data_IF_799187536969
#
_entry.id   IF_799187536969
#
_cell.length_a   1.000
_cell.length_b   1.000
_cell.length_c   1.000
_cell.angle_alpha   90.00
_cell.angle_beta   90.00
_cell.angle_gamma   90.00
#
_symmetry.space_group_name_H-M   'P 1'
#
loop_
_entity.id
_entity.type
_entity.pdbx_description
1 polymer ?
#
# COMPACT_ATOMS: atom_id res chain seq x y z
N UNK A 1 35.83 55.77 -11.81
CA UNK A 1 35.40 54.69 -13.07
C UNK A 1 33.94 54.99 -12.29
N UNK A 2 32.72 55.65 -13.52
CA UNK A 2 31.21 55.59 -13.25
C UNK A 2 30.58 54.55 -13.74
N UNK A 3 29.98 53.58 -13.27
CA UNK A 3 29.33 52.69 -13.92
C UNK A 3 27.70 53.09 -14.49
N UNK A 4 27.75 53.29 -15.49
CA UNK A 4 26.49 53.71 -16.18
C UNK A 4 25.09 52.57 -16.02
N UNK A 5 24.65 52.64 -15.31
CA UNK A 5 23.63 50.98 -15.13
C UNK A 5 22.28 51.45 -16.24
N UNK A 6 22.04 50.76 -17.30
CA UNK A 6 21.04 51.68 -18.22
C UNK A 6 19.43 50.90 -17.46
N UNK A 7 19.16 52.21 -16.56
CA UNK A 7 17.96 51.31 -16.12
C UNK A 7 16.43 51.33 -16.65
N UNK A 8 16.66 51.60 -18.03
CA UNK A 8 15.63 50.98 -18.99
C UNK A 8 15.78 49.11 -19.04
N UNK A 9 16.79 48.38 -19.79
CA UNK A 9 16.81 47.05 -19.53
C UNK A 9 17.04 46.28 -18.30
N UNK A 10 17.33 47.38 -16.82
CA UNK A 10 17.24 46.58 -15.93
C UNK A 10 16.03 46.47 -14.89
N UNK A 11 15.07 47.27 -15.28
CA UNK A 11 13.67 47.34 -14.78
C UNK A 11 13.19 46.26 -15.50
N UNK A 12 13.28 46.55 -17.42
CA UNK A 12 12.60 45.56 -17.91
C UNK A 12 12.61 43.87 -17.47
N UNK A 13 14.35 43.65 -17.52
CA UNK A 13 14.73 42.39 -16.85
C UNK A 13 14.29 41.72 -15.76
N UNK A 14 13.75 42.71 -14.61
CA UNK A 14 13.33 42.50 -13.16
C UNK A 14 11.84 41.71 -13.48
N UNK A 15 10.85 42.83 -14.31
CA UNK A 15 9.76 42.12 -14.86
C UNK A 15 9.46 41.45 -15.58
N UNK A 16 10.46 40.83 -15.89
CA UNK A 16 10.62 39.65 -17.01
C UNK A 16 10.72 38.21 -15.73
N UNK A 17 11.53 38.38 -14.88
CA UNK A 17 12.15 37.30 -13.87
C UNK A 17 10.38 37.32 -13.12
N UNK A 18 10.19 37.95 -12.38
CA UNK A 18 9.01 37.98 -11.27
C UNK A 18 7.69 37.40 -12.10
N UNK A 19 7.56 37.15 -13.75
CA UNK A 19 6.58 36.79 -13.96
C UNK A 19 6.89 35.42 -14.31
N UNK A 20 8.08 34.94 -14.32
CA UNK A 20 8.46 33.68 -14.50
C UNK A 20 8.11 32.51 -13.27
N UNK A 21 7.76 33.19 -11.95
CA UNK A 21 8.25 32.68 -11.00
C UNK A 21 6.95 32.30 -10.15
N UNK A 22 5.75 32.70 -10.71
CA UNK A 22 5.04 32.48 -10.21
C UNK A 22 3.95 31.03 -10.23
N UNK A 23 4.06 30.28 -11.70
CA UNK A 23 3.63 29.00 -11.49
C UNK A 23 3.84 27.50 -10.82
N UNK A 24 4.93 27.74 -10.21
CA UNK A 24 6.16 27.02 -9.63
C UNK A 24 5.27 26.49 -7.91
N UNK A 25 4.34 27.79 -7.64
CA UNK A 25 3.68 27.30 -6.33
C UNK A 25 2.18 26.73 -6.23
N UNK A 26 1.67 26.59 -7.76
CA UNK A 26 0.42 26.59 -7.43
C UNK A 26 0.66 24.70 -8.05
N UNK A 27 2.06 24.56 -8.78
CA UNK A 27 1.93 22.64 -9.19
C UNK A 27 2.12 21.92 -7.74
N UNK A 28 2.79 22.13 -6.72
CA UNK A 28 2.83 22.03 -5.37
C UNK A 28 1.47 21.49 -4.44
N UNK A 29 0.41 22.60 -4.76
CA UNK A 29 -1.13 22.72 -4.07
C UNK A 29 -1.68 21.51 -4.76
N UNK A 30 -1.84 20.84 -5.76
CA UNK A 30 -2.38 20.37 -6.44
C UNK A 30 -1.83 18.69 -6.43
N UNK A 31 -1.17 18.22 -5.87
CA UNK A 31 -0.74 17.18 -5.62
C UNK A 31 -0.98 16.63 -3.85
N UNK A 32 -1.90 16.43 -3.60
CA UNK A 32 -1.97 15.98 -1.90
C UNK A 32 -2.64 14.76 -2.26
N UNK A 33 -1.31 14.20 -2.13
CA UNK A 33 -1.49 12.34 -1.47
C UNK A 33 -1.45 12.21 -0.40
N UNK A 34 -2.90 11.45 0.24
CA UNK A 34 -2.53 11.45 1.84
C UNK A 34 -1.88 9.50 1.77
N UNK A 35 -1.08 10.22 3.05
CA UNK A 35 -0.08 8.68 3.29
C UNK A 35 -0.54 8.76 4.39
N UNK A 36 -1.26 7.53 4.81
CA UNK A 36 -1.46 7.30 6.56
C UNK A 36 -0.23 5.74 7.34
N UNK A 37 0.27 5.92 7.67
CA UNK A 37 1.03 4.64 8.00
C UNK A 37 0.50 4.38 9.59
N UNK A 38 0.14 3.39 10.35
CA UNK A 38 -0.25 2.47 11.40
C UNK A 38 0.40 1.39 11.46
N UNK A 39 1.04 1.12 12.69
CA UNK A 39 2.14 0.10 13.11
C UNK A 39 0.80 -0.36 14.37
N UNK A 40 1.12 -1.92 13.85
CA UNK A 40 0.08 -2.66 15.53
C UNK A 40 0.68 -3.96 15.72
N UNK A 41 0.98 -4.00 16.81
CA UNK A 41 2.00 -5.27 17.40
C UNK A 41 0.41 -5.98 17.96
N UNK A 42 0.70 -7.90 17.77
CA UNK A 42 -0.08 -8.30 17.76
C UNK A 42 0.34 -9.65 18.61
N UNK A 43 0.04 -9.81 20.22
CA UNK A 43 0.35 -10.12 21.30
C UNK A 43 0.95 -11.73 21.24
N UNK A 44 1.39 -12.69 22.03
CA UNK A 44 1.97 -13.84 21.81
C UNK A 44 0.83 -15.24 21.52
N UNK A 45 1.22 -15.50 20.32
CA UNK A 45 0.30 -16.37 20.09
C UNK A 45 1.02 -17.73 20.00
N UNK A 46 0.24 -19.48 20.69
CA UNK A 46 0.77 -20.44 20.62
C UNK A 46 0.38 -21.05 19.10
N UNK A 47 1.08 -21.14 18.63
CA UNK A 47 0.71 -21.99 17.42
C UNK A 47 1.26 -23.75 17.52
N UNK A 48 0.73 -24.54 16.98
CA UNK A 48 1.62 -25.95 16.93
C UNK A 48 1.67 -26.00 15.61
N UNK A 49 3.09 -26.78 15.46
CA UNK A 49 3.67 -26.63 13.97
C UNK A 49 4.26 -28.12 14.06
N UNK A 50 4.08 -29.27 13.59
CA UNK A 50 4.66 -30.86 13.41
C UNK A 50 4.99 -31.30 14.80
N UNK A 51 3.93 -30.73 15.46
CA UNK A 51 3.58 -31.74 16.80
C UNK A 51 4.36 -31.03 18.14
N UNK A 52 5.47 -29.80 17.86
CA UNK A 52 6.34 -28.68 18.29
C UNK A 52 5.39 -27.50 18.62
N UNK A 53 5.25 -26.69 19.75
CA UNK A 53 4.33 -25.50 20.58
C UNK A 53 5.17 -24.75 20.22
N UNK A 54 5.37 -23.90 19.42
CA UNK A 54 5.63 -22.08 19.05
C UNK A 54 4.94 -21.24 19.57
N UNK A 55 5.98 -20.37 20.22
CA UNK A 55 5.24 -19.08 20.83
C UNK A 55 5.66 -18.04 19.87
N UNK A 56 5.32 -17.31 19.10
CA UNK A 56 4.98 -16.37 18.24
C UNK A 56 5.37 -14.89 18.92
N UNK A 57 5.90 -14.01 18.57
CA UNK A 57 4.81 -12.66 18.37
C UNK A 57 4.93 -12.14 16.98
N UNK A 58 3.48 -11.31 16.20
CA UNK A 58 3.61 -10.61 14.96
C UNK A 58 3.50 -9.41 15.61
N UNK A 59 4.25 -8.91 14.67
CA UNK A 59 4.62 -7.17 14.24
C UNK A 59 4.15 -7.01 12.81
N UNK A 60 2.91 -5.82 12.84
CA UNK A 60 2.51 -5.49 11.64
C UNK A 60 2.88 -3.68 11.22
N UNK A 61 3.27 -3.63 10.03
CA UNK A 61 3.39 -1.99 10.13
C UNK A 61 2.62 -2.10 8.54
N UNK A 62 1.44 -1.41 8.71
CA UNK A 62 0.82 -0.53 7.11
C UNK A 62 0.55 0.40 7.04
N UNK A 63 1.37 0.62 5.63
CA UNK A 63 0.94 1.83 5.20
C UNK A 63 0.40 1.98 3.73
N UNK A 64 -0.70 3.38 3.68
CA UNK A 64 -1.42 3.23 2.25
C UNK A 64 -1.21 4.30 1.42
N UNK A 65 -1.68 4.71 0.65
CA UNK A 65 -1.50 5.57 -0.34
C UNK A 65 -2.77 5.99 -1.02
N UNK A 66 -3.21 7.22 -0.97
CA UNK A 66 -4.49 7.26 -1.34
C UNK A 66 -4.36 8.42 -2.50
N UNK A 67 -4.43 8.13 -3.46
CA UNK A 67 -4.30 9.50 -5.10
C UNK A 67 -5.36 10.40 -4.86
N UNK A 68 -5.14 11.92 -5.22
CA UNK A 68 -6.40 12.09 -5.64
C UNK A 68 -6.40 12.40 -7.07
N UNK A 69 -7.12 12.41 -7.78
CA UNK A 69 -7.40 12.54 -8.87
C UNK A 69 -8.26 13.66 -9.70
N UNK A 70 -8.10 13.92 -10.87
CA UNK A 70 -9.23 15.24 -11.30
C UNK A 70 -10.10 14.50 -12.30
N UNK A 71 -11.19 14.57 -12.51
CA UNK A 71 -12.07 13.90 -13.10
C UNK A 71 -12.97 15.01 -13.60
N UNK A 72 -12.90 15.15 -15.20
CA UNK A 72 -13.44 15.92 -16.06
C UNK A 72 -14.91 15.42 -15.94
N UNK A 73 -15.83 16.44 -15.45
CA UNK A 73 -17.44 16.44 -15.66
C UNK A 73 -17.80 16.40 -17.03
N UNK A 74 -18.30 15.58 -17.63
CA UNK A 74 -18.52 15.66 -19.39
C UNK A 74 -19.64 16.01 -19.52
N UNK A 75 -20.80 16.83 -18.25
CA UNK A 75 -21.91 17.75 -18.45
C UNK A 75 -21.63 19.09 -18.48
N UNK A 76 -20.55 19.63 -18.01
CA UNK A 76 -20.13 20.94 -17.85
C UNK A 76 -18.57 21.48 -18.28
N UNK A 77 -18.56 22.27 -19.39
CA UNK A 77 -17.16 21.90 -19.87
C UNK A 77 -15.69 22.83 -19.35
N UNK A 78 -16.34 23.39 -18.16
CA UNK A 78 -15.31 24.06 -17.18
C UNK A 78 -15.38 23.57 -15.97
N UNK A 79 -15.86 22.63 -15.88
CA UNK A 79 -15.46 22.03 -13.91
C UNK A 79 -14.74 20.38 -13.94
N UNK A 80 -13.93 20.70 -13.17
CA UNK A 80 -12.85 19.50 -12.59
C UNK A 80 -13.60 19.28 -11.38
N UNK A 81 -13.88 17.58 -11.24
CA UNK A 81 -14.01 17.09 -9.91
C UNK A 81 -13.14 16.26 -9.35
N UNK A 82 -12.77 16.50 -8.05
CA UNK A 82 -11.88 15.44 -7.18
C UNK A 82 -12.16 14.43 -6.95
N UNK A 83 -11.85 13.49 -7.03
CA UNK A 83 -12.22 12.43 -6.90
C UNK A 83 -11.07 11.48 -5.97
N UNK A 84 -11.02 10.64 -5.16
CA UNK A 84 -10.09 9.68 -4.55
C UNK A 84 -9.98 8.22 -5.53
N UNK A 85 -8.46 7.75 -5.92
CA UNK A 85 -8.33 6.85 -6.57
C UNK A 85 -8.45 5.46 -5.42
N UNK A 86 -8.63 4.17 -5.90
CA UNK A 86 -8.35 3.38 -5.20
C UNK A 86 -7.24 3.14 -4.24
N UNK A 87 -6.88 2.80 -2.99
CA UNK A 87 -6.22 2.95 -1.76
C UNK A 87 -5.26 1.87 -2.21
N UNK A 88 -3.99 2.38 -2.36
CA UNK A 88 -3.31 1.21 -2.31
C UNK A 88 -1.99 0.93 -0.85
N UNK A 89 -2.63 -0.32 -0.60
CA UNK A 89 -1.91 -0.65 0.85
C UNK A 89 -0.28 -1.83 0.80
N UNK A 90 0.49 -1.57 1.47
CA UNK A 90 1.64 -2.06 1.69
C UNK A 90 1.60 -2.62 3.14
N UNK A 91 1.60 -3.75 3.47
CA UNK A 91 1.87 -4.36 4.72
C UNK A 91 3.11 -5.28 4.98
N UNK A 92 3.87 -4.69 6.03
CA UNK A 92 4.77 -5.99 6.49
C UNK A 92 4.36 -6.47 7.87
N UNK A 93 4.21 -7.92 7.35
CA UNK A 93 4.40 -8.60 8.68
C UNK A 93 5.53 -9.26 9.09
N UNK A 94 6.06 -9.38 10.43
CA UNK A 94 7.28 -9.46 11.03
C UNK A 94 6.92 -10.64 12.04
N UNK A 95 7.85 -11.88 12.13
CA UNK A 95 7.62 -12.68 13.26
C UNK A 95 8.75 -12.78 13.82
N UNK A 96 8.63 -12.63 15.12
CA UNK A 96 9.72 -13.43 16.18
C UNK A 96 9.34 -14.37 16.81
N UNK A 97 9.93 -15.47 16.85
CA UNK A 97 9.66 -16.72 17.35
C UNK A 97 10.45 -17.45 18.36
N UNK A 98 11.47 -16.41 18.87
CA UNK A 98 12.19 -17.34 19.94
C UNK A 98 12.32 -15.89 20.96
N UNK A 99 13.96 -15.39 21.78
CA UNK A 99 14.37 -14.48 22.46
C UNK A 99 14.96 -13.69 22.38
N UNK A 100 15.24 -13.55 20.72
CA UNK A 100 16.36 -12.91 20.36
C UNK A 100 15.78 -11.49 19.70
N UNK A 101 16.69 -10.59 19.27
CA UNK A 101 15.71 -9.04 18.94
C UNK A 101 15.99 -9.02 17.26
N UNK A 102 15.62 -10.72 16.71
CA UNK A 102 15.82 -10.63 15.27
C UNK A 102 14.27 -10.47 15.15
N UNK A 103 14.17 -10.76 13.84
CA UNK A 103 13.21 -11.25 13.18
C UNK A 103 12.99 -12.83 12.14
N UNK A 104 12.59 -14.10 13.18
CA UNK A 104 12.82 -15.19 12.08
C UNK A 104 11.83 -14.98 10.71
N UNK A 105 11.29 -14.50 10.54
CA UNK A 105 10.14 -14.22 9.63
C UNK A 105 9.89 -12.94 8.73
N UNK A 106 9.69 -12.48 7.71
CA UNK A 106 9.47 -10.52 7.18
C UNK A 106 8.90 -11.50 6.11
N UNK A 107 7.52 -10.90 5.77
CA UNK A 107 6.64 -10.56 4.54
C UNK A 107 6.21 -9.68 3.83
N UNK A 108 6.88 -9.06 3.03
CA UNK A 108 6.06 -7.89 2.68
C UNK A 108 4.64 -8.09 1.58
N UNK A 109 3.72 -7.46 1.83
CA UNK A 109 2.20 -7.52 0.96
C UNK A 109 1.65 -6.22 0.25
N UNK A 110 1.21 -6.16 -0.75
CA UNK A 110 0.89 -4.94 -1.59
C UNK A 110 -0.20 -5.68 -1.87
N UNK A 111 -1.76 -4.55 -1.82
CA UNK A 111 -3.02 -4.89 -1.99
C UNK A 111 -3.41 -3.55 -2.43
N UNK A 112 -4.71 -3.37 -3.57
CA UNK A 112 -5.43 -2.35 -3.50
C UNK A 112 -6.69 -3.01 -2.07
N UNK A 113 -6.79 -1.80 -1.76
CA UNK A 113 -7.60 -2.21 -0.09
C UNK A 113 -9.37 -2.34 -1.09
N UNK A 114 -9.39 -3.99 -0.36
CA UNK A 114 -11.42 -3.86 -0.77
C UNK A 114 -11.98 -2.57 -0.51
N UNK A 115 -13.03 -2.28 -1.02
CA UNK A 115 -14.56 -1.17 -0.62
C UNK A 115 -14.37 -1.89 1.11
N UNK A 116 -14.83 -1.15 1.88
CA UNK A 116 -15.21 -1.23 3.36
C UNK A 116 -14.21 -2.42 4.01
N UNK A 117 -13.23 -2.60 3.15
CA UNK A 117 -12.74 -4.03 4.34
C UNK A 117 -11.10 -4.16 4.37
N UNK A 118 -10.92 -4.76 5.87
CA UNK A 118 -9.54 -4.89 6.01
C UNK A 118 -9.25 -6.71 6.03
N UNK A 119 -8.06 -6.77 5.25
CA UNK A 119 -7.20 -7.66 5.59
C UNK A 119 -6.59 -8.14 6.74
N UNK A 120 -7.08 -8.98 7.30
CA UNK A 120 -6.07 -9.46 8.77
C UNK A 120 -5.51 -10.94 7.85
N UNK A 121 -4.14 -10.74 8.25
CA UNK A 121 -3.35 -11.71 8.50
C UNK A 121 -2.66 -12.37 9.51
N UNK A 122 -2.75 -13.80 9.48
CA UNK A 122 -2.52 -14.37 10.62
C UNK A 122 -1.01 -15.47 10.06
N UNK A 123 -0.47 -15.60 10.68
CA UNK A 123 0.79 -16.86 10.25
C UNK A 123 0.35 -17.60 10.95
N UNK A 124 0.73 -18.79 10.09
CA UNK A 124 0.27 -20.22 11.10
C UNK A 124 1.58 -21.15 10.60
N UNK A 125 1.66 -22.09 10.96
CA UNK A 125 2.59 -23.13 10.79
C UNK A 125 3.10 -23.34 9.14
N UNK A 126 2.18 -23.34 8.25
CA UNK A 126 2.16 -23.59 6.81
C UNK A 126 1.88 -22.46 6.18
N UNK A 127 1.52 -21.27 6.57
CA UNK A 127 1.93 -20.19 5.53
C UNK A 127 1.14 -19.32 6.72
N UNK A 128 0.92 -17.85 5.89
CA UNK A 128 0.38 -16.90 6.06
C UNK A 128 -1.60 -17.08 5.76
N UNK A 129 -2.30 -17.13 6.36
CA UNK A 129 -3.66 -16.89 6.43
C UNK A 129 -4.18 -15.14 6.25
N UNK A 130 -5.12 -15.16 5.85
CA UNK A 130 -5.70 -14.45 5.35
C UNK A 130 -7.13 -14.34 5.58
N UNK A 131 -7.93 -13.34 6.38
CA UNK A 131 -8.91 -13.44 6.65
C UNK A 131 -9.55 -11.57 6.18
N UNK A 132 -11.08 -11.75 6.60
CA UNK A 132 -11.59 -10.21 6.79
C UNK A 132 -12.12 -10.20 8.01
N UNK A 133 -11.58 -8.72 8.16
CA UNK A 133 -12.09 -7.88 9.85
C UNK A 133 -13.94 -7.67 9.72
N UNK A 134 -13.93 -7.10 8.88
CA UNK A 134 -15.12 -6.17 9.08
C UNK A 134 -16.30 -6.81 7.70
N UNK A 135 -16.82 -7.75 7.48
CA UNK A 135 -17.86 -7.85 6.54
C UNK A 135 -19.08 -9.14 6.41
N UNK A 136 -20.01 -8.62 5.78
CA UNK A 136 -20.78 -10.23 5.33
C UNK A 136 -20.15 -11.45 4.26
N UNK A 137 -19.69 -10.80 3.60
CA UNK A 137 -18.02 -11.66 2.63
C UNK A 137 -17.10 -12.17 3.13
N UNK A 138 -17.09 -13.81 2.87
CA UNK A 138 -15.84 -14.55 3.10
C UNK A 138 -15.34 -14.81 1.93
N UNK A 139 -13.85 -14.89 1.99
CA UNK A 139 -12.76 -15.09 1.21
C UNK A 139 -12.99 -17.19 1.11
N UNK A 140 -13.29 -17.54 -0.63
CA UNK A 140 -14.02 -18.59 -0.53
C UNK A 140 -12.89 -19.50 -1.09
N UNK A 141 -11.88 -18.67 -1.86
CA UNK A 141 -10.73 -19.11 -2.73
C UNK A 141 -9.72 -18.50 -2.93
N UNK A 142 -8.60 -19.08 -2.42
CA UNK A 142 -7.05 -18.40 -2.71
C UNK A 142 -6.74 -19.24 -4.05
N UNK A 143 -5.90 -18.41 -5.00
CA UNK A 143 -5.11 -18.63 -6.02
C UNK A 143 -3.87 -18.08 -6.40
N UNK A 144 -2.58 -18.61 -6.37
CA UNK A 144 -1.64 -18.38 -6.69
C UNK A 144 -1.41 -18.36 -8.32
N UNK A 145 -1.01 -17.32 -9.02
CA UNK A 145 -1.01 -16.99 -9.82
C UNK A 145 0.50 -17.33 -10.39
N UNK A 146 0.31 -17.94 -11.00
CA UNK A 146 1.61 -18.07 -11.81
C UNK A 146 2.05 -17.86 -13.27
N UNK A 147 3.25 -17.54 -14.38
CA UNK A 147 3.18 -18.14 -15.44
C UNK A 147 2.03 -18.88 -16.56
N UNK A 148 2.11 -20.13 -16.01
CA UNK A 148 1.25 -20.73 -17.04
C UNK A 148 0.07 -21.15 -16.14
N UNK A 149 -0.53 -20.86 -15.05
CA UNK A 149 -1.41 -21.66 -14.45
C UNK A 149 -2.17 -21.04 -13.03
N UNK A 150 -2.98 -21.00 -12.49
CA UNK A 150 -3.22 -20.52 -11.49
C UNK A 150 -3.22 -21.84 -10.73
N UNK A 151 -2.76 -21.64 -9.56
CA UNK A 151 -2.31 -22.96 -8.23
C UNK A 151 -3.72 -22.49 -7.22
N UNK A 152 -4.83 -23.44 -7.04
CA UNK A 152 -5.19 -23.33 -5.73
C UNK A 152 -4.72 -23.66 -4.30
N UNK A 153 -4.63 -22.53 -3.54
CA UNK A 153 -4.11 -22.43 -2.19
C UNK A 153 -4.78 -22.59 -1.08
N UNK A 154 -4.73 -22.44 0.31
CA UNK A 154 -5.02 -22.42 1.46
C UNK A 154 -4.88 -21.46 1.91
N UNK A 155 -3.59 -21.27 1.83
CA UNK A 155 -2.54 -20.28 2.25
C UNK A 155 -1.51 -19.15 1.23
N UNK A 156 -1.27 -18.37 2.12
CA UNK A 156 0.26 -17.20 0.91
C UNK A 156 1.25 -18.30 1.91
N UNK A 157 1.56 -18.60 1.03
CA UNK A 157 3.25 -19.73 1.17
C UNK A 157 4.70 -19.06 0.64
N UNK A 158 4.50 -18.48 -0.39
CA UNK A 158 5.59 -17.90 -0.55
C UNK A 158 5.19 -16.58 -1.27
N UNK A 159 6.44 -16.02 -1.84
CA UNK A 159 6.66 -14.88 -3.03
C UNK A 159 6.12 -15.40 -3.99
N UNK A 160 5.23 -14.34 -4.54
CA UNK A 160 4.29 -14.29 -6.20
C UNK A 160 2.64 -13.40 -5.62
N UNK A 161 2.04 -13.87 -6.91
CA UNK A 161 0.23 -12.60 -6.86
C UNK A 161 -0.22 -13.79 -6.38
N UNK A 162 -1.06 -13.63 -5.47
CA UNK A 162 -2.37 -14.25 -5.10
C UNK A 162 -3.34 -13.63 -5.65
N UNK A 163 -4.69 -14.38 -5.90
CA UNK A 163 -5.79 -13.93 -6.13
C UNK A 163 -6.54 -14.26 -5.35
N UNK A 164 -7.43 -13.33 -4.45
CA UNK A 164 -8.60 -13.86 -3.41
C UNK A 164 -9.74 -14.10 -4.46
N UNK A 165 -10.55 -15.05 -3.97
CA UNK A 165 -12.00 -14.79 -4.62
C UNK A 165 -13.37 -14.67 -3.25
N UNK A 166 -13.60 -13.81 -3.70
CA UNK A 166 -15.17 -13.52 -2.51
C UNK A 166 -16.20 -14.31 -2.64
N UNK A 167 -16.98 -14.74 -1.78
CA UNK A 167 -18.52 -15.12 -1.92
C UNK A 167 -19.38 -14.38 -2.66
N UNK A 168 -19.22 -13.49 -2.66
CA UNK A 168 -19.84 -12.09 -3.51
C UNK A 168 -19.46 -12.17 -5.42
N UNK A 169 -18.34 -12.75 -5.46
CA UNK A 169 -17.69 -13.47 -7.22
C UNK A 169 -16.72 -12.03 -7.46
N UNK A 170 -16.68 -11.30 -6.05
CA UNK A 170 -15.09 -10.20 -6.54
C UNK A 170 -14.07 -11.03 -6.43
N UNK A 171 -13.12 -10.95 -6.92
CA UNK A 171 -11.41 -10.88 -7.32
C UNK A 171 -10.61 -10.15 -6.99
N UNK A 172 -9.51 -10.17 -6.30
CA UNK A 172 -8.76 -9.19 -5.80
C UNK A 172 -7.42 -9.92 -5.62
N UNK A 173 -6.53 -8.60 -5.94
CA UNK A 173 -4.63 -9.54 -6.02
C UNK A 173 -3.99 -9.14 -4.68
N UNK A 174 -3.42 -9.82 -4.10
CA UNK A 174 -2.38 -9.84 -3.33
C UNK A 174 -0.78 -9.74 -3.79
N UNK A 175 0.02 -9.05 -3.77
CA UNK A 175 1.69 -9.32 -4.29
C UNK A 175 2.44 -9.24 -2.85
N UNK A 176 3.12 -10.62 -2.87
CA UNK A 176 3.91 -11.16 -2.09
C UNK A 176 5.06 -10.64 -2.72
N UNK A 177 5.92 -9.36 -2.10
CA UNK A 177 7.13 -9.09 -2.75
C UNK A 177 8.39 -9.32 -1.68
N UNK A 178 8.05 -9.76 -0.81
CA UNK A 178 8.88 -10.87 -0.23
C UNK A 178 8.35 -11.69 0.81
N UNK A 179 9.59 -12.70 0.98
CA UNK A 179 9.04 -13.81 1.86
C UNK A 179 10.16 -14.00 2.47
N UNK A 180 10.72 -14.17 3.66
CA UNK A 180 12.24 -14.21 4.05
C UNK A 180 11.61 -15.07 5.54
N UNK A 181 12.67 -16.47 5.59
CA UNK A 181 12.78 -17.11 6.53
C UNK A 181 14.25 -16.98 6.82
N UNK A 182 14.45 -16.42 8.16
CA UNK A 182 15.68 -15.74 8.15
C UNK A 182 16.43 -16.72 9.38
#
# INVERSE_FOLDING_TARGET
MKFNIDYKNTVFTYILITILSIPFSFLQAQQQHTSTSLETEKKKEKVVKDGDEFIYKQFEVESSVQPLILTSDSSTSNKMNQEYAEETVTKVVMLDNDQDKQYDQIITLNYDRPENNFYDFQFTAKGLEVSLQHRNTTIEKIDRITANKMENKQLIDQKGVYQLTFSNGQKEKIFVKAYQIL
#
